data_IF_667526892028
#
_entry.id   IF_667526892028
#
_cell.length_a   1.000
_cell.length_b   1.000
_cell.length_c   1.000
_cell.angle_alpha   90.00
_cell.angle_beta   90.00
_cell.angle_gamma   90.00
#
_symmetry.space_group_name_H-M   'P 1'
#
loop_
_entity.id
_entity.type
_entity.pdbx_description
1 polymer ?
#
# COMPACT_ATOMS: atom_id res chain seq x y z
N UNK A 1 8.77 18.20 24.03
CA UNK A 1 9.61 17.15 23.47
C UNK A 1 9.63 16.00 24.32
N UNK A 2 9.56 14.71 23.62
CA UNK A 2 9.73 13.81 24.57
C UNK A 2 11.50 13.21 24.92
N UNK A 3 12.42 13.66 25.74
CA UNK A 3 13.77 13.42 26.08
C UNK A 3 14.13 11.74 26.16
N UNK A 4 13.55 11.22 25.71
CA UNK A 4 13.17 9.84 25.47
C UNK A 4 14.80 8.92 25.28
N UNK A 5 15.42 8.57 26.04
CA UNK A 5 16.78 7.51 25.71
C UNK A 5 16.74 6.53 25.17
N UNK A 6 16.83 5.78 24.15
CA UNK A 6 16.81 4.20 24.09
C UNK A 6 18.40 4.14 24.46
N UNK A 7 17.86 2.47 25.19
CA UNK A 7 18.98 2.04 26.44
C UNK A 7 19.26 0.52 25.93
N UNK A 8 17.88 -0.13 25.05
CA UNK A 8 17.95 -1.53 25.20
C UNK A 8 16.70 -1.68 23.84
N UNK A 9 17.12 -2.71 23.10
CA UNK A 9 16.26 -3.31 22.40
C UNK A 9 15.48 -4.92 22.71
N UNK A 10 14.48 -5.10 22.88
CA UNK A 10 13.54 -5.78 23.14
C UNK A 10 13.12 -6.85 21.79
N UNK A 11 13.61 -8.24 22.25
CA UNK A 11 13.60 -8.52 20.94
C UNK A 11 12.55 -9.99 21.95
N UNK A 12 12.31 -11.46 20.59
CA UNK A 12 11.96 -12.41 21.22
C UNK A 12 12.79 -13.46 21.27
N UNK A 13 14.14 -13.23 20.76
CA UNK A 13 15.62 -13.58 20.59
C UNK A 13 16.27 -13.05 22.03
N UNK A 14 15.91 -12.11 22.93
CA UNK A 14 16.52 -11.56 23.94
C UNK A 14 16.55 -9.97 23.40
N UNK A 15 17.65 -9.62 24.50
CA UNK A 15 17.78 -8.10 25.03
C UNK A 15 19.03 -7.55 24.69
N UNK A 16 18.91 -6.64 23.78
CA UNK A 16 20.36 -6.15 22.99
C UNK A 16 20.34 -4.12 23.18
N UNK A 17 21.56 -4.41 24.13
CA UNK A 17 22.08 -2.75 24.61
C UNK A 17 22.42 -2.03 24.07
N UNK A 18 22.02 -1.76 23.17
CA UNK A 18 22.05 -0.39 22.20
C UNK A 18 21.40 0.87 22.45
N UNK A 19 22.27 2.16 21.88
CA UNK A 19 21.72 3.46 22.13
C UNK A 19 20.82 3.90 20.89
N UNK A 20 21.30 3.19 19.79
CA UNK A 20 21.28 3.28 18.58
C UNK A 20 20.53 2.23 17.69
N UNK A 21 19.59 2.53 17.12
CA UNK A 21 18.09 1.84 16.21
C UNK A 21 17.90 1.95 15.24
N UNK A 22 17.77 1.41 14.12
CA UNK A 22 17.29 1.67 12.89
C UNK A 22 15.77 0.97 13.13
N UNK A 23 14.49 2.27 12.58
CA UNK A 23 12.94 0.85 13.01
C UNK A 23 12.70 1.23 11.27
N UNK A 24 13.14 -0.07 10.14
CA UNK A 24 12.49 0.15 8.88
C UNK A 24 11.26 -1.09 9.14
N UNK A 25 10.35 -1.32 10.02
CA UNK A 25 9.70 -2.23 9.95
C UNK A 25 8.23 -2.49 9.25
N UNK A 26 8.40 -1.30 8.50
CA UNK A 26 7.26 -1.50 7.68
C UNK A 26 6.13 -0.83 7.76
N UNK A 27 4.73 -0.53 7.20
CA UNK A 27 3.83 0.52 7.53
C UNK A 27 2.57 -0.76 8.08
N UNK A 28 3.08 -2.23 7.79
CA UNK A 28 2.06 -3.09 8.51
C UNK A 28 2.35 -3.44 9.97
N UNK A 29 3.24 -2.93 10.64
CA UNK A 29 4.01 -3.22 11.79
C UNK A 29 2.83 -2.46 12.94
N UNK A 30 1.53 -2.83 13.07
CA UNK A 30 0.69 -2.00 13.85
C UNK A 30 1.13 -2.32 14.71
N UNK A 31 1.88 -3.29 15.64
CA UNK A 31 2.68 -3.41 16.73
C UNK A 31 3.31 -2.82 17.37
N UNK A 32 4.31 -2.35 16.83
CA UNK A 32 5.14 -0.98 16.50
C UNK A 32 4.58 0.33 17.10
N UNK A 33 3.42 0.57 16.26
CA UNK A 33 2.58 1.85 16.31
C UNK A 33 1.86 2.00 18.15
N UNK A 34 1.30 0.65 18.54
CA UNK A 34 0.73 0.62 19.78
C UNK A 34 2.01 0.68 20.50
N UNK A 35 3.27 0.28 21.14
CA UNK A 35 4.16 0.02 21.40
C UNK A 35 4.65 1.83 21.33
N UNK A 36 4.73 2.52 20.52
CA UNK A 36 4.86 3.99 20.45
C UNK A 36 3.69 4.72 20.94
N UNK A 37 2.18 4.24 20.59
CA UNK A 37 1.36 5.33 21.75
C UNK A 37 1.53 4.67 23.52
N UNK A 38 1.78 3.72 23.44
CA UNK A 38 2.13 3.16 25.20
C UNK A 38 3.15 3.83 25.54
N UNK A 39 4.07 4.19 24.99
CA UNK A 39 5.64 4.90 25.13
C UNK A 39 5.46 6.39 25.61
N UNK A 40 4.36 7.01 24.80
CA UNK A 40 3.82 8.57 24.92
C UNK A 40 4.62 8.91 23.73
N UNK A 41 5.32 8.14 22.85
CA UNK A 41 6.18 8.24 21.62
C UNK A 41 5.35 9.10 20.77
N UNK A 42 5.59 10.60 19.93
CA UNK A 42 4.37 11.15 19.23
C UNK A 42 4.15 10.41 17.90
N UNK A 43 2.97 9.91 17.85
CA UNK A 43 2.81 9.43 16.27
C UNK A 43 1.72 10.65 15.71
N UNK A 44 1.96 10.76 14.83
CA UNK A 44 1.53 11.56 13.64
C UNK A 44 0.54 10.86 12.45
N UNK A 45 -1.05 11.25 12.12
CA UNK A 45 -1.47 10.75 10.88
C UNK A 45 -0.30 11.57 9.74
N UNK A 46 -0.31 10.57 8.66
CA UNK A 46 0.30 10.80 7.07
C UNK A 46 -1.31 10.63 6.68
N UNK A 47 -1.81 11.24 5.64
CA UNK A 47 -2.75 10.79 4.92
C UNK A 47 -2.10 9.83 4.02
N UNK A 48 -3.05 8.65 3.68
CA UNK A 48 -2.31 7.48 2.65
C UNK A 48 -3.83 7.38 1.64
N UNK A 49 -3.40 6.60 0.83
CA UNK A 49 -4.71 6.17 0.25
C UNK A 49 -4.97 5.03 -0.03
N UNK A 50 -6.43 4.56 -0.27
CA UNK A 50 -7.49 3.54 -0.52
C UNK A 50 -8.34 3.12 -1.43
N UNK A 51 -8.41 1.99 -1.79
CA UNK A 51 -9.54 1.96 -2.60
C UNK A 51 -9.35 0.49 -3.06
N UNK A 52 -9.78 0.14 -4.38
CA UNK A 52 -9.97 -1.52 -4.90
C UNK A 52 -8.88 -1.79 -5.99
N UNK A 53 -8.90 -3.16 -6.30
CA UNK A 53 -7.75 -3.46 -7.42
C UNK A 53 -8.90 -3.75 -8.31
N UNK A 54 -8.58 -3.71 -9.26
CA UNK A 54 -9.23 -3.75 -10.95
C UNK A 54 -8.54 -4.34 -11.89
N UNK A 55 -9.04 -5.27 -12.40
CA UNK A 55 -8.13 -6.20 -13.49
C UNK A 55 -9.57 -6.02 -14.91
N UNK A 56 -8.27 -5.64 -15.77
CA UNK A 56 -8.81 -6.16 -17.15
C UNK A 56 -8.24 -6.92 -18.13
N UNK A 57 -8.63 -7.33 -18.80
CA UNK A 57 -8.15 -8.16 -20.09
C UNK A 57 -6.94 -7.45 -20.57
N UNK A 58 -5.31 -8.14 -20.03
CA UNK A 58 -4.26 -7.71 -20.91
C UNK A 58 -4.24 -7.03 -22.28
N UNK A 59 -4.90 -8.47 -23.19
CA UNK A 59 -4.74 -8.00 -24.47
C UNK A 59 -5.65 -6.57 -24.99
N UNK A 60 -6.81 -6.30 -23.49
CA UNK A 60 -7.44 -4.88 -24.15
C UNK A 60 -6.60 -3.79 -23.85
N UNK A 61 -6.07 -3.81 -22.76
CA UNK A 61 -4.91 -2.87 -22.07
C UNK A 61 -4.04 -2.26 -23.43
N UNK A 62 -3.45 -3.95 -24.18
CA UNK A 62 -2.42 -3.71 -25.13
C UNK A 62 -2.72 -3.27 -26.17
N UNK A 63 -4.02 -3.84 -26.30
CA UNK A 63 -4.36 -2.97 -27.90
C UNK A 63 -4.57 -1.38 -27.87
N UNK A 64 -5.10 -0.87 -26.21
CA UNK A 64 -5.36 0.67 -25.88
C UNK A 64 -4.15 1.26 -26.30
N UNK A 65 -3.29 1.22 -25.49
CA UNK A 65 -2.04 1.28 -25.23
C UNK A 65 -0.89 1.66 -26.44
N UNK A 66 -0.80 0.30 -27.53
CA UNK A 66 -0.12 0.52 -28.13
C UNK A 66 -0.95 0.93 -29.82
N UNK A 67 -1.97 0.91 -29.48
CA UNK A 67 -3.33 1.21 -30.99
C UNK A 67 -3.16 -0.08 -31.78
N UNK A 68 -2.98 -0.99 -31.70
CA UNK A 68 -2.88 -2.36 -32.69
C UNK A 68 -3.76 -3.23 -31.97
N UNK A 69 -4.16 -4.04 -33.09
CA UNK A 69 -4.97 -5.34 -32.66
C UNK A 69 -4.46 -6.62 -31.49
N UNK A 70 -3.34 -6.32 -32.30
CA UNK A 70 -2.02 -7.49 -31.56
C UNK A 70 -0.95 -6.90 -31.17
N UNK A 71 -0.10 -6.85 -29.97
CA UNK A 71 0.66 -6.45 -29.41
C UNK A 71 2.12 -6.96 -29.81
N UNK A 72 2.80 -6.73 -30.79
CA UNK A 72 4.33 -7.39 -31.18
C UNK A 72 4.91 -8.00 -30.36
N UNK A 73 5.77 -9.30 -29.94
CA UNK A 73 5.91 -10.04 -28.83
C UNK A 73 7.45 -9.73 -28.39
N UNK A 74 8.29 -8.16 -29.40
CA UNK A 74 8.88 -7.32 -29.14
C UNK A 74 8.96 -6.36 -28.24
N UNK A 75 7.37 -5.68 -27.88
CA UNK A 75 6.88 -4.68 -26.78
C UNK A 75 6.78 -5.41 -25.63
N UNK A 76 6.49 -4.86 -24.21
CA UNK A 76 6.48 -5.29 -23.23
C UNK A 76 5.03 -5.36 -23.32
N UNK A 77 4.34 -6.16 -21.91
CA UNK A 77 2.89 -6.15 -21.48
C UNK A 77 2.51 -4.86 -21.11
N UNK A 78 1.76 -4.01 -21.69
CA UNK A 78 1.44 -2.62 -21.63
C UNK A 78 0.94 -2.09 -20.11
N UNK A 79 1.36 -1.08 -20.25
CA UNK A 79 1.24 -0.25 -18.61
C UNK A 79 0.48 0.89 -18.66
N UNK A 80 -0.42 1.26 -17.60
CA UNK A 80 -0.85 2.58 -17.87
C UNK A 80 -0.77 3.62 -16.42
N UNK A 81 -0.94 4.30 -16.53
CA UNK A 81 -0.89 5.66 -15.13
C UNK A 81 -2.04 6.62 -15.00
N UNK A 82 -3.49 6.72 -14.46
CA UNK A 82 -4.41 7.07 -14.53
C UNK A 82 -4.30 8.06 -13.48
N UNK A 83 -4.85 9.43 -13.68
CA UNK A 83 -5.34 10.26 -12.69
C UNK A 83 -6.26 11.02 -12.91
N UNK A 84 -7.16 11.30 -12.05
CA UNK A 84 -8.07 12.56 -12.13
C UNK A 84 -8.64 13.11 -10.25
N UNK A 85 -9.19 14.06 -10.87
CA UNK A 85 -9.91 14.60 -9.55
C UNK A 85 -11.80 14.73 -9.29
N UNK A 86 -12.31 13.93 -8.42
CA UNK A 86 -13.16 13.88 -8.17
C UNK A 86 -13.81 14.43 -6.95
N UNK A 87 -14.89 15.04 -6.82
CA UNK A 87 -15.18 15.73 -5.83
C UNK A 87 -14.11 16.34 -4.96
N UNK A 88 -13.25 17.31 -5.62
CA UNK A 88 -11.90 17.42 -4.43
C UNK A 88 -11.07 16.39 -3.87
N UNK A 89 -11.06 15.11 -4.00
CA UNK A 89 -10.20 13.94 -4.12
C UNK A 89 -9.33 13.83 -5.46
N UNK A 90 -8.01 13.36 -4.92
CA UNK A 90 -7.19 12.85 -6.40
C UNK A 90 -7.26 11.65 -6.37
N UNK A 91 -8.15 10.40 -7.66
CA UNK A 91 -8.46 9.51 -7.72
C UNK A 91 -7.31 8.76 -8.94
N UNK A 92 -6.01 8.10 -8.82
CA UNK A 92 -5.32 7.42 -9.39
C UNK A 92 -4.95 5.92 -9.57
N UNK A 93 -4.32 5.34 -10.67
CA UNK A 93 -3.50 4.04 -10.47
C UNK A 93 -2.35 3.99 -9.96
N UNK A 94 -2.60 2.49 -8.95
CA UNK A 94 -1.42 3.18 -8.20
C UNK A 94 -1.16 1.37 -8.46
N UNK A 95 0.45 1.25 -8.29
CA UNK A 95 1.23 -0.09 -8.55
C UNK A 95 0.70 -1.59 -9.66
N UNK A 96 0.65 -0.65 -10.95
CA UNK A 96 0.22 -1.33 -11.89
C UNK A 96 0.73 -2.72 -12.27
N UNK A 97 0.55 -3.83 -12.39
CA UNK A 97 0.59 -4.53 -12.95
C UNK A 97 0.37 -5.27 -13.85
N UNK A 98 1.27 -5.54 -15.41
CA UNK A 98 0.97 -5.43 -16.51
C UNK A 98 0.92 -7.32 -16.20
N UNK A 99 0.06 -7.56 -17.13
CA UNK A 99 0.46 -9.69 -17.03
C UNK A 99 0.55 -9.96 -15.62
N UNK A 100 -0.28 -9.30 -14.78
CA UNK A 100 0.02 -9.72 -13.21
C UNK A 100 -1.22 -10.43 -12.73
N UNK A 101 -1.48 -10.18 -11.38
CA UNK A 101 -1.90 -10.90 -10.44
C UNK A 101 -2.50 -10.23 -9.46
N UNK A 102 -4.01 -9.94 -8.88
CA UNK A 102 -4.53 -9.80 -7.84
C UNK A 102 -3.92 -10.91 -6.51
N UNK A 103 -3.19 -9.92 -5.58
CA UNK A 103 -2.47 -11.32 -4.63
C UNK A 103 -3.35 -10.54 -3.34
N UNK A 104 -3.56 -11.86 -2.43
CA UNK A 104 -3.65 -11.69 -0.72
C UNK A 104 -2.85 -10.80 -0.06
N UNK A 105 -2.71 -9.99 0.78
CA UNK A 105 -1.68 -9.15 1.22
C UNK A 105 -2.09 -8.96 2.84
N UNK A 106 -3.01 -9.46 3.40
CA UNK A 106 -3.57 -9.32 4.96
C UNK A 106 -2.34 -9.92 6.05
N UNK A 107 -2.05 -9.22 7.35
CA UNK A 107 -1.37 -9.11 7.90
C UNK A 107 -1.64 -10.16 9.12
N UNK A 108 -3.38 -10.18 9.36
CA UNK A 108 -4.00 -10.65 10.46
C UNK A 108 -4.96 -11.16 10.07
N UNK A 109 -5.88 -12.36 11.26
CA UNK A 109 -6.89 -12.84 10.88
C UNK A 109 -8.05 -12.19 11.04
N UNK A 110 -9.18 -12.10 9.74
CA UNK A 110 -10.03 -11.09 9.73
C UNK A 110 -10.16 -10.25 8.80
N UNK A 111 -9.10 -10.16 8.29
CA UNK A 111 -9.11 -8.70 7.21
C UNK A 111 -8.61 -9.63 5.57
N UNK A 112 -9.02 -8.34 4.96
CA UNK A 112 -9.07 -8.96 3.46
C UNK A 112 -8.50 -7.54 2.58
N UNK A 113 -6.89 -7.69 2.29
CA UNK A 113 -6.56 -6.68 2.45
C UNK A 113 -5.86 -7.09 0.52
N UNK A 114 -5.37 -6.91 -0.23
CA UNK A 114 -4.88 -7.13 -1.59
C UNK A 114 -4.44 -5.99 -2.48
N UNK A 115 -3.54 -6.94 -2.83
CA UNK A 115 -2.60 -6.41 -3.90
C UNK A 115 -2.16 -6.83 -4.92
N UNK A 116 -1.12 -5.96 -5.45
CA UNK A 116 -0.86 -6.59 -7.41
C UNK A 116 0.83 -7.25 -7.16
N UNK A 117 1.26 -8.09 -7.96
CA UNK A 117 2.30 -8.64 -8.46
C UNK A 117 2.16 -8.97 -9.73
N UNK A 118 3.40 -9.05 -10.15
CA UNK A 118 3.33 -9.25 -12.03
C UNK A 118 4.61 -10.63 -11.76
N UNK A 119 4.99 -11.28 -12.57
CA UNK A 119 6.11 -12.58 -12.87
C UNK A 119 6.98 -11.90 -13.53
N UNK A 120 8.25 -12.13 -13.81
CA UNK A 120 8.94 -11.42 -14.71
C UNK A 120 8.56 -11.37 -15.86
N UNK A 121 7.79 -12.85 -16.59
CA UNK A 121 7.07 -12.70 -17.56
C UNK A 121 6.12 -11.50 -18.24
N UNK A 122 5.47 -11.57 -17.28
CA UNK A 122 4.16 -10.57 -17.42
C UNK A 122 3.32 -10.84 -18.16
N UNK A 123 3.10 -12.22 -18.03
CA UNK A 123 2.41 -13.19 -19.22
C UNK A 123 0.95 -13.71 -18.13
N UNK A 124 0.39 -13.33 -17.41
CA UNK A 124 -1.23 -13.28 -16.85
C UNK A 124 -1.97 -13.06 -18.00
N UNK A 125 -3.33 -13.66 -18.42
CA UNK A 125 -4.28 -12.80 -18.99
C UNK A 125 -4.55 -11.52 -19.05
N UNK A 126 -4.27 -11.01 -17.35
CA UNK A 126 -5.04 -9.75 -16.49
C UNK A 126 -4.04 -8.57 -16.35
N UNK A 127 -3.95 -7.68 -16.49
CA UNK A 127 -3.73 -6.18 -15.96
C UNK A 127 -4.05 -5.89 -14.74
N UNK A 128 -4.19 -5.53 -13.59
CA UNK A 128 -4.79 -4.54 -12.78
C UNK A 128 -4.11 -3.52 -11.88
N UNK A 129 -4.26 -2.91 -11.32
CA UNK A 129 -3.92 -1.67 -10.42
C UNK A 129 -4.56 -1.41 -9.54
N UNK A 130 -4.28 -0.99 -8.81
CA UNK A 130 -4.80 -0.31 -6.98
C UNK A 130 -6.09 1.15 -8.13
N UNK A 131 -6.95 1.31 -7.94
CA UNK A 131 -7.52 2.50 -8.04
C UNK A 131 -7.67 3.01 -6.46
N UNK A 132 -7.06 4.16 -6.17
CA UNK A 132 -7.17 4.61 -4.59
C UNK A 132 -7.22 5.87 -5.19
N UNK A 133 -8.15 6.38 -4.09
CA UNK A 133 -8.01 8.02 -3.91
C UNK A 133 -7.54 8.21 -2.12
N UNK A 134 -7.26 9.51 -2.15
CA UNK A 134 -6.36 9.87 -0.69
C UNK A 134 -7.04 9.98 0.45
N UNK A 135 -7.33 9.64 1.32
CA UNK A 135 -7.93 9.61 2.85
C UNK A 135 -6.96 10.55 3.86
N UNK A 136 -7.26 11.72 3.94
CA UNK A 136 -6.41 12.91 4.95
C UNK A 136 -7.09 12.81 6.13
N UNK A 137 -6.78 14.05 6.99
CA UNK A 137 -7.60 14.65 8.26
C UNK A 137 -8.94 15.06 8.11
N UNK A 138 -9.27 15.44 6.61
CA UNK A 138 -11.21 15.84 6.62
C UNK A 138 -11.88 14.80 7.05
N UNK A 139 -11.28 13.50 6.66
CA UNK A 139 -12.25 12.01 6.81
C UNK A 139 -11.64 11.46 8.10
N UNK A 140 -10.76 12.28 9.14
CA UNK A 140 -10.92 11.66 10.01
C UNK A 140 -11.89 11.26 11.25
N UNK A 141 -13.25 11.78 10.94
CA UNK A 141 -14.50 11.22 11.61
C UNK A 141 -14.84 10.19 11.76
N UNK A 142 -14.68 9.46 10.06
CA UNK A 142 -15.02 8.43 9.82
C UNK A 142 -13.76 7.46 9.94
N UNK A 143 -12.61 7.78 10.46
CA UNK A 143 -11.38 6.44 10.51
C UNK A 143 -11.19 6.41 12.22
N UNK A 144 -11.47 7.76 12.79
CA UNK A 144 -12.39 7.00 14.12
C UNK A 144 -13.11 6.17 14.47
N UNK A 145 -14.22 6.40 13.87
CA UNK A 145 -15.39 5.34 14.07
C UNK A 145 -14.74 3.59 13.64
N UNK A 146 -14.39 3.45 12.65
CA UNK A 146 -13.44 2.43 12.23
C UNK A 146 -11.98 1.64 12.85
N UNK A 147 -11.02 2.24 13.90
CA UNK A 147 -10.18 1.66 14.09
C UNK A 147 -9.87 2.07 15.56
N UNK A 148 -8.63 1.11 15.96
CA UNK A 148 -8.80 1.57 17.38
C UNK A 148 -8.30 2.74 17.69
N UNK A 149 -7.18 3.61 16.70
CA UNK A 149 -6.22 4.80 16.97
C UNK A 149 -7.28 5.99 17.03
N UNK A 150 -7.41 5.99 18.23
CA UNK A 150 -7.85 7.51 18.39
C UNK A 150 -6.49 8.37 18.10
N UNK A 151 -6.87 9.61 16.69
CA UNK A 151 -6.27 10.26 16.54
C UNK A 151 -7.12 11.91 17.31
#
# INVERSE_FOLDING_TARGET
MIKAKIVQLKTNRGDFKTERVILATGHSARDIYHLFQNKGILIQLKPFAIGVRIEHPKTAIDALQYKQAKRPDYLPAASYALSCQIAEKGVFSFCMCPGGLIIPAATAPGEIVVNGMSLSRRDSPFANSGMVTTVDEKDSSTLKSLGPYKV
#
